data_IF_054959133653
#
_entry.id   IF_054959133653
#
_cell.length_a   1.000
_cell.length_b   1.000
_cell.length_c   1.000
_cell.angle_alpha   90.00
_cell.angle_beta   90.00
_cell.angle_gamma   90.00
#
_symmetry.space_group_name_H-M   'P 1'
#
loop_
_entity.id
_entity.type
_entity.pdbx_description
1 polymer ?
#
# COMPACT_ATOMS: atom_id res chain seq x y z
N UNK A 1 -3.67 -64.82 -11.91
CA UNK A 1 -4.53 -63.66 -11.45
C UNK A 1 -4.89 -63.17 -9.90
N UNK A 2 -4.79 -64.58 -9.11
CA UNK A 2 -5.10 -63.85 -7.56
C UNK A 2 -3.52 -63.33 -6.54
N UNK A 3 -2.78 -63.74 -7.48
CA UNK A 3 -1.38 -62.61 -7.07
C UNK A 3 -1.18 -61.02 -7.46
N UNK A 4 -1.77 -61.44 -8.58
CA UNK A 4 -1.47 -59.74 -9.12
C UNK A 4 -3.27 -58.95 -8.48
N UNK A 5 -3.85 -59.54 -7.85
CA UNK A 5 -5.15 -59.08 -7.30
C UNK A 5 -4.11 -58.52 -5.32
N UNK A 6 -3.87 -59.65 -4.73
CA UNK A 6 -3.01 -59.40 -4.01
C UNK A 6 -2.08 -58.19 -3.49
N UNK A 7 -0.84 -58.50 -5.10
CA UNK A 7 0.11 -57.11 -5.15
C UNK A 7 -0.44 -55.62 -5.28
N UNK A 8 -1.74 -55.78 -5.75
CA UNK A 8 -1.99 -54.46 -5.62
C UNK A 8 -2.90 -53.99 -4.31
N UNK A 9 -3.37 -54.72 -3.72
CA UNK A 9 -4.08 -54.78 -2.65
C UNK A 9 -3.08 -54.26 -1.42
N UNK A 10 -1.72 -54.55 -1.43
CA UNK A 10 -0.65 -54.56 -1.04
C UNK A 10 0.67 -53.27 -1.06
N UNK A 11 0.50 -52.73 -2.09
CA UNK A 11 0.74 -51.70 -2.89
C UNK A 11 0.02 -50.53 -2.71
N UNK A 12 -0.91 -50.18 -2.50
CA UNK A 12 -2.24 -49.41 -2.39
C UNK A 12 -2.12 -48.48 -0.92
N UNK A 13 -1.74 -49.35 0.03
CA UNK A 13 -1.60 -48.22 1.80
C UNK A 13 -0.20 -47.80 1.51
N UNK A 14 0.86 -48.31 0.78
CA UNK A 14 2.14 -47.41 0.54
C UNK A 14 2.18 -45.96 -0.26
N UNK A 15 1.22 -46.16 -1.61
CA UNK A 15 1.26 -45.32 -2.40
C UNK A 15 0.81 -43.85 -1.35
N UNK A 16 -0.34 -44.30 -0.72
CA UNK A 16 -1.05 -43.51 0.32
C UNK A 16 -0.16 -43.26 1.55
N UNK A 17 0.90 -43.49 2.11
CA UNK A 17 1.78 -43.16 3.14
C UNK A 17 2.34 -42.14 2.40
N UNK A 18 3.18 -42.13 0.76
CA UNK A 18 3.72 -41.41 -0.20
C UNK A 18 3.30 -40.31 0.25
N UNK A 19 2.09 -40.62 -0.54
CA UNK A 19 1.52 -39.32 -0.72
C UNK A 19 0.99 -38.47 0.83
N UNK A 20 0.75 -38.92 1.70
CA UNK A 20 0.74 -38.42 3.25
C UNK A 20 1.98 -37.61 3.12
N UNK A 21 2.83 -38.14 3.15
CA UNK A 21 4.60 -37.62 3.20
C UNK A 21 4.51 -36.21 2.20
N UNK A 22 4.17 -36.21 1.16
CA UNK A 22 4.50 -35.14 0.38
C UNK A 22 3.58 -33.91 1.11
N UNK A 23 2.42 -34.43 1.63
CA UNK A 23 1.72 -33.19 2.06
C UNK A 23 2.14 -32.99 3.26
N UNK A 24 2.84 -33.86 4.27
CA UNK A 24 3.21 -33.63 5.11
C UNK A 24 4.23 -32.69 4.90
N UNK A 25 5.44 -32.70 4.05
CA UNK A 25 6.72 -31.69 3.70
C UNK A 25 6.03 -30.53 3.17
N UNK A 26 5.13 -30.60 1.92
CA UNK A 26 4.61 -29.79 1.89
C UNK A 26 4.21 -28.42 3.03
N UNK A 27 3.05 -29.48 3.88
CA UNK A 27 2.48 -28.26 4.53
C UNK A 27 3.45 -27.71 6.08
N UNK A 28 5.02 -28.42 5.70
CA UNK A 28 5.95 -27.92 6.82
C UNK A 28 6.57 -26.93 6.28
N UNK A 29 6.67 -26.74 5.17
CA UNK A 29 7.38 -25.78 4.34
C UNK A 29 6.31 -24.44 4.51
N UNK A 30 5.60 -24.92 4.14
CA UNK A 30 3.99 -23.40 4.29
C UNK A 30 4.07 -23.18 5.93
N UNK A 31 3.89 -23.78 6.55
CA UNK A 31 4.08 -23.49 8.30
C UNK A 31 5.60 -22.72 8.21
N UNK A 32 7.01 -22.98 7.73
CA UNK A 32 7.96 -21.84 7.85
C UNK A 32 7.89 -20.64 6.93
N UNK A 33 7.28 -20.89 5.79
CA UNK A 33 6.97 -19.60 5.92
C UNK A 33 5.79 -18.42 6.30
N UNK A 34 5.22 -18.88 6.69
CA UNK A 34 4.15 -18.34 7.70
C UNK A 34 4.92 -17.70 8.89
N UNK A 35 5.45 -18.85 9.45
CA UNK A 35 6.35 -18.03 11.00
C UNK A 35 7.15 -17.32 10.44
N UNK A 36 7.80 -17.28 9.83
CA UNK A 36 8.84 -16.34 8.41
C UNK A 36 8.45 -15.25 8.68
N UNK A 37 7.49 -15.07 8.17
CA UNK A 37 6.14 -13.35 7.74
C UNK A 37 5.93 -13.45 9.17
N UNK A 38 5.37 -13.83 9.88
CA UNK A 38 5.17 -13.67 11.27
C UNK A 38 5.67 -13.26 12.28
N UNK A 39 7.27 -13.91 12.29
CA UNK A 39 8.02 -13.24 13.39
C UNK A 39 8.90 -12.05 12.76
N UNK A 40 8.53 -11.47 11.58
CA UNK A 40 9.09 -10.46 11.47
C UNK A 40 9.09 -9.39 12.24
N UNK A 41 9.84 -8.59 12.70
CA UNK A 41 9.62 -7.59 13.92
C UNK A 41 9.02 -6.29 13.06
N UNK A 42 7.74 -6.22 13.49
CA UNK A 42 6.92 -5.33 12.69
C UNK A 42 8.28 -3.53 13.25
N UNK A 43 8.34 -2.72 12.17
CA UNK A 43 9.03 -1.47 12.11
C UNK A 43 8.80 -1.14 13.39
N UNK A 44 9.87 -1.13 14.59
CA UNK A 44 9.70 -0.47 15.91
C UNK A 44 10.40 0.93 15.40
N UNK A 45 9.75 2.19 15.56
CA UNK A 45 10.10 2.94 15.53
C UNK A 45 10.84 3.49 16.68
N UNK A 46 12.44 3.42 16.97
CA UNK A 46 13.38 3.68 17.58
C UNK A 46 13.04 5.02 17.90
N UNK A 47 12.08 5.82 18.12
CA UNK A 47 12.30 6.79 18.77
C UNK A 47 13.24 7.78 19.69
N UNK A 48 13.79 8.27 18.97
CA UNK A 48 14.62 9.31 19.27
C UNK A 48 14.37 10.86 19.82
N UNK A 49 13.68 10.35 21.15
CA UNK A 49 12.96 12.01 21.48
C UNK A 49 14.01 12.82 21.29
N UNK A 50 13.32 13.91 20.64
CA UNK A 50 14.09 15.06 20.26
C UNK A 50 14.86 16.19 19.88
N UNK A 51 14.55 16.36 18.44
CA UNK A 51 15.35 17.36 17.45
C UNK A 51 14.48 18.52 17.22
N UNK A 52 14.15 19.43 18.18
CA UNK A 52 12.66 20.16 18.32
C UNK A 52 13.57 21.73 16.85
N UNK A 53 13.51 21.03 15.45
CA UNK A 53 14.07 22.10 15.02
C UNK A 53 13.13 23.58 14.83
N UNK A 54 13.94 24.39 15.44
CA UNK A 54 13.08 25.63 15.39
C UNK A 54 13.70 26.23 14.41
N UNK A 55 13.17 26.64 13.48
CA UNK A 55 13.38 27.28 11.74
C UNK A 55 11.81 27.41 11.85
N UNK A 56 11.51 28.94 12.02
CA UNK A 56 9.92 29.70 11.40
C UNK A 56 9.22 29.02 10.46
N UNK A 57 10.24 28.78 9.41
CA UNK A 57 9.71 28.02 7.67
C UNK A 57 9.09 26.89 7.93
N UNK A 58 9.63 26.25 9.02
CA UNK A 58 8.93 24.99 9.39
C UNK A 58 7.37 24.37 10.30
N UNK A 59 7.16 25.93 10.89
CA UNK A 59 6.07 25.90 11.27
C UNK A 59 4.82 26.14 9.93
N UNK A 60 5.00 26.37 9.01
CA UNK A 60 4.22 26.69 7.55
C UNK A 60 4.19 25.19 6.82
N UNK A 61 5.14 24.64 6.90
CA UNK A 61 5.27 23.40 5.83
C UNK A 61 4.73 22.08 6.20
N UNK A 62 4.19 21.58 5.55
CA UNK A 62 3.42 20.18 5.61
C UNK A 62 4.25 19.23 5.96
N UNK A 63 5.05 19.06 4.62
CA UNK A 63 5.92 18.38 4.86
C UNK A 63 7.41 18.92 5.16
N UNK A 64 8.56 18.22 5.14
CA UNK A 64 9.85 18.57 6.21
C UNK A 64 10.93 17.22 5.86
N UNK A 65 11.68 17.23 4.92
CA UNK A 65 12.93 16.78 4.95
C UNK A 65 14.23 17.44 5.47
N UNK A 66 15.18 16.61 5.81
CA UNK A 66 16.25 17.24 6.94
C UNK A 66 17.54 16.02 6.66
N UNK A 67 18.14 16.52 5.95
CA UNK A 67 19.34 15.80 5.64
C UNK A 67 18.81 13.76 5.55
N UNK A 68 17.99 13.65 4.73
CA UNK A 68 17.14 12.58 4.59
C UNK A 68 18.23 11.09 3.91
N UNK A 69 18.18 9.94 4.10
CA UNK A 69 19.37 9.23 4.03
C UNK A 69 17.93 8.25 3.63
N UNK A 70 17.98 7.35 2.42
CA UNK A 70 17.50 5.87 2.52
C UNK A 70 18.32 5.13 1.86
N UNK A 71 17.94 3.83 2.24
CA UNK A 71 18.59 2.94 1.29
C UNK A 71 17.78 1.58 1.31
N UNK A 72 17.33 0.88 0.19
CA UNK A 72 16.60 -0.62 0.20
C UNK A 72 18.21 -1.40 0.44
N UNK A 73 17.44 -2.55 1.90
CA UNK A 73 18.62 -3.44 2.04
C UNK A 73 19.83 -2.62 2.54
N UNK A 74 21.22 -2.80 1.65
CA UNK A 74 22.57 -2.19 1.48
C UNK A 74 22.36 -1.22 1.03
N UNK A 75 21.83 -1.01 -0.30
CA UNK A 75 22.03 0.18 -1.61
C UNK A 75 21.65 1.22 -0.86
N UNK A 76 22.31 2.49 -1.00
CA UNK A 76 22.09 3.68 -0.80
C UNK A 76 20.90 4.39 -1.82
N UNK A 77 19.79 4.90 -2.46
CA UNK A 77 18.53 5.44 -2.67
C UNK A 77 18.78 6.88 -2.73
N UNK A 78 18.81 7.50 -1.56
CA UNK A 78 18.66 9.08 -1.03
C UNK A 78 19.86 9.15 0.12
N UNK A 79 20.46 10.31 -0.36
CA UNK A 79 21.82 10.85 0.25
C UNK A 79 21.38 11.98 0.61
N UNK A 80 21.76 12.72 1.83
CA UNK A 80 21.33 13.87 2.25
C UNK A 80 20.25 14.92 1.32
N UNK A 81 18.74 14.03 1.38
CA UNK A 81 17.65 14.89 0.75
C UNK A 81 17.08 16.21 1.98
N UNK A 82 17.02 17.34 1.04
CA UNK A 82 16.46 18.46 1.80
C UNK A 82 15.35 19.05 1.40
N UNK A 83 14.29 19.06 1.83
CA UNK A 83 13.06 19.37 1.11
C UNK A 83 12.24 19.91 2.28
N UNK A 84 11.30 21.32 1.25
CA UNK A 84 10.47 21.91 2.74
C UNK A 84 8.94 22.02 1.68
N UNK A 85 7.83 21.90 1.79
CA UNK A 85 6.20 22.10 0.82
C UNK A 85 5.59 22.56 1.86
N UNK A 86 5.07 23.51 1.52
CA UNK A 86 4.12 24.22 2.21
C UNK A 86 2.98 23.52 2.16
N UNK A 87 1.51 24.09 3.00
CA UNK A 87 0.45 23.69 2.47
C UNK A 87 -0.06 24.08 1.59
N UNK A 88 -0.62 23.06 1.07
CA UNK A 88 -1.35 23.79 -0.65
C UNK A 88 -0.25 23.84 -1.69
N UNK A 89 0.59 23.86 -1.60
CA UNK A 89 1.32 23.79 -2.40
C UNK A 89 1.73 22.70 -3.24
N UNK A 90 1.89 22.41 -4.71
CA UNK A 90 1.99 21.52 -5.59
C UNK A 90 3.44 21.38 -6.05
N UNK A 91 4.19 20.38 -5.66
CA UNK A 91 5.46 19.89 -5.96
C UNK A 91 5.69 18.66 -6.97
N UNK A 92 6.38 19.37 -7.91
CA UNK A 92 6.82 18.12 -8.94
C UNK A 92 7.87 17.22 -9.13
N UNK A 93 8.24 15.82 -8.60
CA UNK A 93 9.60 15.33 -8.41
C UNK A 93 9.83 14.74 -9.56
N UNK A 94 10.79 14.92 -10.22
CA UNK A 94 11.72 14.92 -11.64
C UNK A 94 12.96 13.92 -11.42
N UNK A 95 12.99 13.34 -12.61
CA UNK A 95 14.52 12.66 -12.70
C UNK A 95 14.35 11.78 -13.65
N UNK A 96 15.28 10.90 -14.01
CA UNK A 96 15.74 9.53 -14.43
C UNK A 96 14.93 8.63 -13.51
N UNK A 97 14.74 6.87 -14.68
CA UNK A 97 14.62 6.33 -13.33
C UNK A 97 15.96 5.78 -12.84
N UNK A 98 15.41 5.06 -11.66
CA UNK A 98 15.56 4.64 -10.73
C UNK A 98 16.79 6.26 -10.05
N UNK A 99 16.46 7.15 -9.96
CA UNK A 99 16.81 8.36 -9.13
C UNK A 99 16.00 8.37 -7.51
N UNK A 100 15.55 7.60 -7.20
CA UNK A 100 14.80 7.11 -6.00
C UNK A 100 13.43 7.95 -5.92
N UNK A 101 12.69 8.48 -6.69
CA UNK A 101 11.77 9.13 -6.87
C UNK A 101 10.11 8.48 -6.16
N UNK A 102 10.20 7.22 -6.06
CA UNK A 102 9.34 6.08 -5.46
C UNK A 102 9.97 6.09 -4.34
N UNK A 103 10.95 6.25 -4.37
CA UNK A 103 11.54 6.22 -2.74
C UNK A 103 11.57 7.03 -1.79
N UNK A 104 11.25 8.59 -2.23
CA UNK A 104 10.89 9.53 -1.41
C UNK A 104 9.39 9.63 -1.61
N UNK A 105 8.83 8.96 -2.59
CA UNK A 105 7.24 8.73 -2.48
C UNK A 105 7.13 8.00 -1.27
N UNK A 106 7.19 6.58 -1.31
CA UNK A 106 7.56 5.25 -0.35
C UNK A 106 7.78 5.70 0.51
N UNK A 107 8.38 6.97 1.12
CA UNK A 107 8.55 7.11 2.16
C UNK A 107 7.87 8.36 3.18
N UNK A 108 7.40 8.92 2.24
CA UNK A 108 6.17 9.88 2.41
C UNK A 108 5.17 9.46 2.72
N UNK A 109 4.75 8.28 2.44
CA UNK A 109 3.64 7.44 2.75
C UNK A 109 3.99 6.32 3.88
N UNK A 110 4.88 6.77 4.62
CA UNK A 110 5.13 5.83 5.75
C UNK A 110 5.36 4.48 5.25
N UNK A 111 5.53 4.54 4.39
CA UNK A 111 5.86 2.38 3.83
C UNK A 111 7.39 2.16 3.85
N UNK A 112 8.33 3.14 3.96
CA UNK A 112 9.63 2.86 4.24
C UNK A 112 9.60 4.07 5.20
N UNK A 113 10.70 3.79 6.14
CA UNK A 113 11.82 4.58 7.06
C UNK A 113 12.98 5.21 6.57
N UNK A 114 13.25 6.43 7.26
CA UNK A 114 14.71 6.88 6.75
C UNK A 114 15.76 6.16 7.30
N UNK A 115 16.72 5.92 6.94
CA UNK A 115 17.91 4.89 7.70
C UNK A 115 18.92 6.62 8.15
N UNK A 116 18.91 7.59 7.51
CA UNK A 116 19.73 8.86 8.30
C UNK A 116 18.60 10.07 8.17
N UNK A 117 18.55 11.01 9.13
CA UNK A 117 17.75 12.05 8.75
C UNK A 117 16.15 12.62 9.52
N UNK A 118 15.83 13.38 8.70
CA UNK A 118 14.32 13.44 9.45
C UNK A 118 13.48 14.25 8.88
N UNK A 119 11.88 13.10 8.43
CA UNK A 119 11.25 13.05 7.81
C UNK A 119 9.86 13.58 8.54
N UNK A 120 8.91 14.63 8.42
CA UNK A 120 7.97 15.17 8.98
C UNK A 120 6.94 15.25 8.10
N UNK A 121 5.44 15.32 8.02
CA UNK A 121 4.37 15.07 7.81
C UNK A 121 3.40 15.84 8.85
N UNK A 122 2.71 16.73 8.10
CA UNK A 122 1.93 17.78 8.93
C UNK A 122 2.21 17.54 10.30
N UNK A 123 3.45 18.11 10.92
CA UNK A 123 4.39 18.30 11.82
C UNK A 123 4.43 16.77 12.76
N UNK A 124 3.77 15.91 12.35
CA UNK A 124 4.50 14.75 12.71
C UNK A 124 5.27 13.87 12.11
N UNK A 125 6.77 13.94 12.75
CA UNK A 125 8.00 12.90 12.47
C UNK A 125 7.23 11.16 12.17
N UNK A 126 8.01 10.88 11.04
CA UNK A 126 7.86 9.69 10.68
C UNK A 126 8.28 8.71 11.65
N UNK A 127 9.54 8.58 12.27
CA UNK A 127 10.35 7.65 12.71
C UNK A 127 9.28 7.51 14.37
N UNK A 128 8.45 8.28 14.71
CA UNK A 128 8.02 7.83 15.79
C UNK A 128 6.42 7.78 15.66
N UNK A 129 5.95 8.19 14.98
CA UNK A 129 4.35 8.07 14.25
C UNK A 129 3.82 6.94 14.49
N UNK A 130 2.52 6.58 14.49
CA UNK A 130 2.54 4.94 14.34
C UNK A 130 1.85 5.34 12.57
N UNK A 131 1.74 3.95 12.35
CA UNK A 131 1.25 3.87 10.90
C UNK A 131 -0.01 4.60 10.75
N UNK A 132 -1.34 4.69 12.03
CA UNK A 132 -2.20 4.96 11.54
C UNK A 132 -1.86 6.51 11.29
N UNK A 133 -1.39 7.16 12.32
CA UNK A 133 -0.88 9.04 12.17
C UNK A 133 -0.20 9.38 10.65
N UNK A 134 0.62 8.24 9.99
CA UNK A 134 1.08 8.39 9.66
C UNK A 134 0.13 8.15 8.04
N UNK A 135 -0.66 7.05 7.86
CA UNK A 135 -1.77 6.65 7.26
C UNK A 135 -2.88 8.33 6.57
N UNK A 136 -3.25 8.57 8.18
CA UNK A 136 -4.22 9.46 8.27
C UNK A 136 -3.85 11.45 7.90
N UNK A 137 -2.22 11.45 7.76
CA UNK A 137 -1.65 12.80 7.44
C UNK A 137 -0.95 12.76 5.71
N UNK A 138 -1.36 11.51 5.20
CA UNK A 138 -0.82 11.31 3.81
C UNK A 138 -1.42 10.40 2.52
N UNK A 139 -2.54 10.63 1.58
CA UNK A 139 -2.74 9.66 1.05
C UNK A 139 -1.54 9.32 -0.53
N UNK A 140 -1.78 8.23 -0.92
CA UNK A 140 -0.94 7.91 -1.55
C UNK A 140 -1.66 7.39 -3.27
N UNK A 141 -1.64 7.92 -4.39
CA UNK A 141 -2.26 7.05 -5.17
C UNK A 141 -1.15 6.95 -5.92
N UNK A 142 -0.83 5.53 -6.27
CA UNK A 142 -0.23 4.70 -6.81
C UNK A 142 -0.21 4.63 -8.72
N UNK A 143 1.19 4.20 -9.21
CA UNK A 143 0.94 4.44 -10.70
C UNK A 143 0.35 3.24 -11.19
N UNK A 144 0.34 2.25 -10.35
CA UNK A 144 -0.16 0.93 -10.76
C UNK A 144 -1.97 0.91 -9.81
N UNK A 145 -2.71 0.83 -10.18
CA UNK A 145 -4.19 0.92 -9.54
C UNK A 145 -4.56 -0.52 -9.15
N UNK A 146 -5.13 -0.72 -7.89
CA UNK A 146 -5.45 -2.16 -7.51
C UNK A 146 -7.19 -1.71 -7.27
N UNK A 147 -7.62 -2.00 -7.96
CA UNK A 147 -9.31 -2.64 -7.47
C UNK A 147 -9.40 -3.46 -6.90
N UNK A 148 -10.74 -3.63 -5.74
CA UNK A 148 -10.59 -4.75 -5.20
C UNK A 148 -12.50 -4.98 -5.87
N UNK A 149 -12.21 -6.41 -5.54
CA UNK A 149 -13.47 -7.10 -6.50
C UNK A 149 -14.92 -6.52 -5.94
N UNK A 150 -15.60 -6.01 -6.29
CA UNK A 150 -16.72 -5.69 -5.51
C UNK A 150 -17.08 -4.32 -6.62
N UNK A 151 -18.28 -3.69 -5.83
CA UNK A 151 -18.70 -2.56 -6.59
C UNK A 151 -17.92 -1.04 -6.52
N UNK A 152 -18.28 0.08 -7.39
CA UNK A 152 -17.13 1.33 -7.19
C UNK A 152 -17.94 1.82 -5.56
N UNK A 153 -18.63 1.91 -5.57
CA UNK A 153 -18.93 1.81 -3.85
C UNK A 153 -18.53 0.96 -2.79
N UNK A 154 -18.34 0.10 -3.28
CA UNK A 154 -17.18 -0.90 -1.67
C UNK A 154 -15.91 -0.26 -1.92
N UNK A 155 -15.30 -0.21 -3.12
CA UNK A 155 -14.37 0.47 -3.35
C UNK A 155 -13.64 1.67 -2.89
N UNK A 156 -15.26 2.77 -3.41
CA UNK A 156 -15.06 3.95 -2.36
C UNK A 156 -14.77 3.83 -0.96
N UNK A 157 -16.14 2.34 0.06
CA UNK A 157 -16.12 2.67 1.08
C UNK A 157 -14.27 2.27 1.69
N UNK A 158 -13.74 1.52 1.28
CA UNK A 158 -12.33 1.47 1.72
C UNK A 158 -11.64 2.21 2.56
N UNK A 159 -12.00 3.20 1.49
CA UNK A 159 -11.07 4.59 2.81
C UNK A 159 -12.30 5.36 3.40
N UNK A 160 -13.42 5.33 3.22
CA UNK A 160 -14.21 5.52 4.51
C UNK A 160 -15.20 4.60 4.44
N UNK A 161 -15.09 4.14 5.40
CA UNK A 161 -16.35 3.08 5.63
C UNK A 161 -17.89 3.35 5.89
N UNK A 162 -18.12 4.46 6.07
CA UNK A 162 -19.68 5.12 6.13
C UNK A 162 -19.78 6.45 5.43
N UNK A 163 -19.30 6.54 3.89
CA UNK A 163 -19.51 7.45 3.25
C UNK A 163 -20.85 7.05 2.30
N UNK A 164 -21.59 8.50 2.72
CA UNK A 164 -22.82 8.58 2.46
C UNK A 164 -22.72 8.69 0.78
N UNK A 165 -23.50 7.91 -0.66
CA UNK A 165 -23.87 8.38 -1.95
C UNK A 165 -23.13 9.90 -2.13
N UNK A 166 -23.83 10.56 -1.50
CA UNK A 166 -23.83 11.96 -1.89
C UNK A 166 -21.82 12.27 -1.32
N UNK A 167 -21.10 11.97 -0.80
CA UNK A 167 -19.94 12.05 -0.70
C UNK A 167 -18.76 10.98 -1.37
N UNK A 168 -19.64 10.07 -1.87
CA UNK A 168 -18.89 8.94 -2.91
C UNK A 168 -19.16 9.67 -4.33
N UNK A 169 -20.54 10.46 -4.59
CA UNK A 169 -20.67 11.31 -6.09
C UNK A 169 -19.50 12.26 -5.93
N UNK A 170 -19.24 13.11 -4.79
CA UNK A 170 -18.76 14.90 -4.76
C UNK A 170 -16.97 14.00 -4.90
N UNK A 171 -16.35 12.90 -4.43
CA UNK A 171 -15.41 12.52 -4.56
C UNK A 171 -15.26 12.06 -6.26
N UNK A 172 -16.09 11.31 -6.89
CA UNK A 172 -16.07 10.92 -8.27
C UNK A 172 -16.15 12.41 -9.23
N UNK A 173 -16.45 13.25 -8.45
CA UNK A 173 -16.52 14.42 -9.39
C UNK A 173 -15.36 15.26 -9.04
N UNK A 174 -15.01 15.46 -7.86
CA UNK A 174 -13.04 15.92 -7.91
C UNK A 174 -12.29 14.76 -8.38
N UNK A 175 -12.51 13.54 -8.73
CA UNK A 175 -11.72 12.90 -9.58
C UNK A 175 -12.09 12.93 -11.13
N UNK A 176 -13.17 13.51 -11.40
CA UNK A 176 -13.41 13.81 -12.96
C UNK A 176 -13.52 11.73 -13.37
N UNK A 177 -14.48 11.39 -12.26
CA UNK A 177 -15.28 10.12 -13.15
C UNK A 177 -16.76 10.21 -12.67
N UNK A 178 -17.65 10.82 -12.59
CA UNK A 178 -18.72 11.10 -12.03
C UNK A 178 -19.58 11.21 -13.07
N UNK A 179 -19.57 11.66 -14.73
CA UNK A 179 -20.57 11.73 -15.55
C UNK A 179 -20.47 10.04 -16.06
N UNK A 180 -18.76 9.58 -16.53
CA UNK A 180 -19.14 7.81 -16.71
C UNK A 180 -19.75 7.00 -16.18
N UNK A 181 -19.20 7.40 -14.72
CA UNK A 181 -20.07 6.16 -13.68
C UNK A 181 -21.77 6.43 -13.80
N UNK A 182 -22.07 7.64 -13.32
CA UNK A 182 -23.58 7.88 -13.80
C UNK A 182 -24.06 7.43 -15.42
N UNK A 183 -23.07 7.50 -16.34
CA UNK A 183 -23.52 6.74 -17.66
C UNK A 183 -23.28 5.31 -17.63
N UNK A 184 -22.80 4.62 -16.78
CA UNK A 184 -22.89 3.20 -16.34
C UNK A 184 -24.75 2.85 -15.89
N UNK A 185 -24.93 1.34 -16.35
CA UNK A 185 -26.37 0.95 -15.93
C UNK A 185 -26.78 0.93 -14.73
N UNK A 186 -25.46 0.85 -13.72
CA UNK A 186 -25.47 0.13 -12.46
C UNK A 186 -25.46 1.49 -11.39
N UNK A 187 -24.39 2.50 -11.91
CA UNK A 187 -23.98 3.83 -11.40
C UNK A 187 -22.66 3.04 -10.45
N UNK A 188 -23.13 3.62 -9.47
CA UNK A 188 -22.07 3.15 -8.00
C UNK A 188 -22.01 1.63 -7.93
N UNK A 189 -23.46 1.09 -7.89
CA UNK A 189 -23.21 -0.72 -7.82
C UNK A 189 -22.52 -1.16 -9.16
N UNK A 190 -21.72 -0.37 -10.16
CA UNK A 190 -21.64 -1.12 -11.01
C UNK A 190 -20.22 -1.95 -10.48
N UNK A 191 -20.10 -3.25 -11.12
CA UNK A 191 -19.17 -4.28 -10.32
C UNK A 191 -17.77 -3.78 -11.34
N UNK A 192 -16.78 -4.32 -10.29
CA UNK A 192 -15.24 -3.71 -10.92
C UNK A 192 -14.45 -4.68 -9.96
N UNK A 193 -13.22 -4.68 -10.76
CA UNK A 193 -12.34 -5.92 -10.09
C UNK A 193 -11.01 -5.98 -10.71
N UNK A 194 -10.00 -7.02 -9.94
CA UNK A 194 -8.73 -7.09 -10.51
C UNK A 194 -8.39 -7.61 -12.28
N UNK A 195 -7.49 -6.84 -12.82
CA UNK A 195 -7.20 -7.21 -13.98
C UNK A 195 -8.29 -6.31 -15.23
N UNK A 196 -8.86 -5.12 -14.84
CA UNK A 196 -9.48 -4.23 -15.54
C UNK A 196 -11.22 -4.39 -15.84
N UNK A 197 -11.68 -5.35 -14.51
CA UNK A 197 -12.96 -5.60 -15.16
C UNK A 197 -13.99 -4.92 -14.59
N UNK A 198 -14.28 -4.12 -15.80
CA UNK A 198 -15.41 -2.99 -15.64
C UNK A 198 -15.21 -1.98 -15.93
N UNK A 199 -13.69 -0.91 -15.83
CA UNK A 199 -12.96 0.00 -15.95
C UNK A 199 -11.64 -0.17 -16.50
N UNK A 200 -11.68 1.06 -17.38
CA UNK A 200 -10.50 1.33 -18.51
C UNK A 200 -9.32 1.63 -17.31
N UNK A 201 -8.09 1.10 -17.86
CA UNK A 201 -7.02 1.81 -16.65
C UNK A 201 -6.81 3.25 -16.19
N UNK A 202 -7.42 4.40 -17.30
CA UNK A 202 -7.87 5.41 -16.55
C UNK A 202 -8.66 5.71 -15.42
N UNK A 203 -9.93 4.93 -15.92
CA UNK A 203 -11.26 5.00 -14.85
C UNK A 203 -10.45 4.53 -13.72
N UNK A 204 -10.26 3.19 -13.57
CA UNK A 204 -9.16 2.40 -12.55
C UNK A 204 -8.55 3.82 -11.71
N UNK A 205 -7.93 4.28 -12.30
CA UNK A 205 -7.01 5.60 -12.06
C UNK A 205 -7.60 6.61 -10.96
N UNK A 206 -8.97 6.86 -12.10
CA UNK A 206 -9.09 8.20 -11.33
C UNK A 206 -10.43 7.80 -10.18
N UNK A 207 -10.36 6.49 -9.93
CA UNK A 207 -11.18 5.63 -8.96
C UNK A 207 -10.61 5.59 -8.01
N UNK A 208 -9.50 5.48 -7.77
CA UNK A 208 -8.25 5.43 -7.08
C UNK A 208 -7.72 6.84 -6.35
N UNK A 209 -8.03 7.88 -7.22
CA UNK A 209 -7.71 9.35 -7.32
C UNK A 209 -9.00 9.77 -6.16
N UNK A 210 -10.38 9.00 -6.20
CA UNK A 210 -11.52 9.33 -5.52
C UNK A 210 -11.38 8.86 -4.16
N UNK A 211 -11.08 7.98 -4.34
CA UNK A 211 -10.58 7.30 -3.07
C UNK A 211 -9.84 7.77 -1.94
N UNK A 212 -8.75 8.39 -2.44
CA UNK A 212 -7.92 9.94 -1.77
C UNK A 212 -8.49 10.72 -1.11
N UNK A 213 -9.40 11.35 -2.22
CA UNK A 213 -10.03 12.36 -1.93
C UNK A 213 -11.04 12.11 -0.53
N UNK A 214 -11.97 10.90 -0.92
CA UNK A 214 -12.47 10.81 0.68
C UNK A 214 -12.41 10.26 1.81
N UNK A 215 -10.89 9.89 1.38
CA UNK A 215 -10.45 9.89 3.05
C UNK A 215 -9.69 11.13 3.61
N UNK A 216 -9.78 11.94 3.07
CA UNK A 216 -9.46 13.42 3.71
C UNK A 216 -10.48 13.78 4.06
#
# INVERSE_FOLDING_TARGET
MAIVLTSYVLLEPLDHVGAFFYVGMAGMANQRAIRRILSRPLPRSTARPGATVSSPMAAQASIVLDDVEAAWDADPVLEGVNLSVRRGESLAVVGPSGAGKSTLMAMLAGNLLPSGGTVRVEGTELSAATQDEVRSASALVAQTTWLFTGTIADNLRLAQPYATPSQMWQALEVARLDKEVALMPEGLETQVGEAGLGLSGGQAQRLSLARAFLAD
#
